data_IF_817499314651
#
_entry.id   IF_817499314651
#
_cell.length_a   1.000
_cell.length_b   1.000
_cell.length_c   1.000
_cell.angle_alpha   90.00
_cell.angle_beta   90.00
_cell.angle_gamma   90.00
#
_symmetry.space_group_name_H-M   'P 1'
#
loop_
_entity.id
_entity.type
_entity.pdbx_description
1 polymer ?
#
# COMPACT_ATOMS: atom_id res chain seq x y z
N UNK A 1 -7.59 -39.23 16.35
CA UNK A 1 -7.72 -39.17 15.11
C UNK A 1 -8.32 -37.82 15.63
N UNK A 2 -7.48 -36.83 14.54
CA UNK A 2 -8.04 -35.09 15.13
C UNK A 2 -8.50 -34.65 13.37
N UNK A 3 -9.48 -34.47 13.12
CA UNK A 3 -10.01 -34.19 11.93
C UNK A 3 -9.22 -32.46 11.81
N UNK A 4 -8.97 -32.54 10.19
CA UNK A 4 -8.82 -31.33 9.67
C UNK A 4 -10.07 -30.80 9.52
N UNK A 5 -10.43 -30.04 10.59
CA UNK A 5 -11.34 -28.54 10.38
C UNK A 5 -10.47 -27.68 9.04
N UNK A 6 -10.74 -28.29 7.80
CA UNK A 6 -10.71 -26.78 6.81
C UNK A 6 -11.62 -25.92 7.06
N UNK A 7 -11.39 -24.67 7.43
CA UNK A 7 -11.70 -23.85 7.68
C UNK A 7 -12.32 -22.74 6.46
N UNK A 8 -13.12 -23.73 5.50
CA UNK A 8 -14.10 -22.75 4.73
C UNK A 8 -14.23 -21.33 4.63
N UNK A 9 -13.48 -20.45 4.73
CA UNK A 9 -13.50 -18.90 4.50
C UNK A 9 -14.09 -18.49 3.73
N UNK A 10 -15.38 -18.31 3.57
CA UNK A 10 -16.50 -17.39 2.47
C UNK A 10 -15.40 -16.45 2.04
N UNK A 11 -14.97 -17.28 0.81
CA UNK A 11 -14.13 -15.85 -0.19
C UNK A 11 -14.92 -14.36 -0.19
N UNK A 12 -15.74 -14.12 0.63
CA UNK A 12 -16.03 -12.80 0.53
C UNK A 12 -16.41 -11.56 1.23
N UNK A 13 -15.46 -12.06 2.76
CA UNK A 13 -14.48 -11.74 3.65
C UNK A 13 -13.42 -11.13 3.97
N UNK A 14 -12.37 -11.22 2.83
CA UNK A 14 -10.95 -11.72 2.55
C UNK A 14 -11.19 -9.53 2.09
N UNK A 15 -10.39 -9.20 2.88
CA UNK A 15 -10.11 -7.45 2.92
C UNK A 15 -8.39 -8.10 1.94
N UNK A 16 -8.23 -6.84 0.94
CA UNK A 16 -6.49 -6.75 0.99
C UNK A 16 -6.45 -5.23 1.38
N UNK A 17 -5.38 -5.49 2.89
CA UNK A 17 -4.85 -3.70 3.25
C UNK A 17 -3.86 -3.67 2.59
N UNK A 18 -3.50 -3.00 1.25
CA UNK A 18 -2.60 -2.49 0.59
C UNK A 18 -1.63 -1.62 1.42
N UNK A 19 -0.25 -1.77 1.43
CA UNK A 19 0.64 -0.94 2.01
C UNK A 19 1.40 -0.05 1.11
N UNK A 20 1.17 0.80 0.19
CA UNK A 20 2.27 1.27 -0.48
C UNK A 20 3.18 2.50 0.01
N UNK A 21 4.31 2.88 -0.26
CA UNK A 21 5.73 3.65 -0.17
C UNK A 21 5.40 4.53 -1.64
N UNK A 22 5.55 5.72 -1.07
CA UNK A 22 6.01 6.76 -2.16
C UNK A 22 6.89 6.47 -3.07
N UNK A 23 7.14 6.81 -4.68
CA UNK A 23 7.98 6.49 -5.43
C UNK A 23 9.24 7.93 -4.88
N UNK A 24 10.26 7.70 -5.84
CA UNK A 24 11.64 8.77 -5.48
C UNK A 24 10.88 9.89 -5.81
N UNK A 25 11.47 10.83 -5.13
CA UNK A 25 11.01 12.71 -4.77
C UNK A 25 12.30 13.04 -5.01
N UNK A 26 12.48 14.37 -5.45
CA UNK A 26 13.43 15.18 -5.20
C UNK A 26 14.16 15.27 -4.00
N UNK A 27 15.32 15.90 -3.41
CA UNK A 27 15.71 15.61 -2.54
C UNK A 27 15.37 16.90 -1.60
N UNK A 28 15.23 17.49 -0.27
CA UNK A 28 15.10 17.96 0.34
C UNK A 28 15.64 19.72 0.08
N UNK A 29 15.40 21.04 0.16
CA UNK A 29 16.70 21.85 0.21
C UNK A 29 15.88 22.89 1.00
N UNK A 30 16.43 24.07 0.76
CA UNK A 30 15.99 25.05 1.69
C UNK A 30 14.78 25.92 0.84
N UNK A 31 14.72 25.58 -0.94
CA UNK A 31 13.71 25.90 -1.26
C UNK A 31 12.78 24.99 -1.85
N UNK A 32 12.58 23.67 -1.56
CA UNK A 32 11.61 23.30 -1.08
C UNK A 32 11.37 22.08 0.10
N UNK A 33 10.65 22.79 0.59
CA UNK A 33 10.28 22.42 2.03
C UNK A 33 9.27 20.45 1.71
N UNK A 34 9.82 20.01 2.57
CA UNK A 34 9.89 18.41 3.13
C UNK A 34 8.12 17.76 2.41
N UNK A 35 7.46 18.82 2.88
CA UNK A 35 6.21 18.33 2.13
C UNK A 35 5.72 18.60 0.77
N UNK A 36 6.92 19.37 0.25
CA UNK A 36 6.60 19.82 -1.19
C UNK A 36 7.16 18.81 -2.40
N UNK A 37 8.09 18.46 -1.78
CA UNK A 37 9.04 17.50 -2.20
C UNK A 37 8.43 16.37 -3.47
N UNK A 38 8.32 16.70 -4.61
CA UNK A 38 7.54 15.84 -5.91
C UNK A 38 8.40 14.80 -6.26
N UNK A 39 7.67 14.03 -6.65
CA UNK A 39 8.30 12.99 -6.85
C UNK A 39 8.85 13.04 -8.79
N UNK A 40 10.09 12.51 -8.56
CA UNK A 40 11.29 12.75 -9.75
C UNK A 40 10.16 11.72 -10.80
N UNK A 41 10.94 11.93 -12.40
CA UNK A 41 10.74 11.03 -13.48
C UNK A 41 10.81 9.55 -13.25
N UNK A 42 11.70 8.88 -11.95
CA UNK A 42 12.01 7.93 -12.22
C UNK A 42 10.96 7.43 -11.01
N UNK A 43 10.56 8.34 -10.05
CA UNK A 43 9.38 7.71 -9.41
C UNK A 43 8.45 7.79 -9.61
N UNK A 44 8.06 8.67 -10.66
CA UNK A 44 6.57 8.37 -11.68
C UNK A 44 6.73 6.95 -11.97
N UNK A 45 7.71 6.54 -12.58
CA UNK A 45 7.61 5.02 -13.37
C UNK A 45 7.86 4.20 -12.85
N UNK A 46 8.32 4.36 -11.59
CA UNK A 46 8.35 3.04 -10.07
C UNK A 46 6.96 3.08 -10.04
N UNK A 47 6.22 3.70 -9.50
CA UNK A 47 4.82 3.91 -9.05
C UNK A 47 3.97 2.90 -10.20
N UNK A 48 4.24 4.08 -11.46
CA UNK A 48 3.55 3.00 -12.85
C UNK A 48 3.39 1.56 -12.27
N UNK A 49 4.99 1.27 -12.39
CA UNK A 49 5.28 -0.24 -12.48
C UNK A 49 4.65 -0.93 -11.43
N UNK A 50 4.77 -0.67 -10.02
CA UNK A 50 4.01 -1.77 -9.22
C UNK A 50 2.39 -1.26 -9.06
N UNK A 51 2.33 -0.51 -9.55
CA UNK A 51 0.61 0.07 -9.87
C UNK A 51 0.11 -0.49 -10.61
N UNK A 52 0.75 -1.42 -12.15
CA UNK A 52 0.34 -2.08 -12.71
C UNK A 52 0.35 -3.25 -12.31
N UNK A 53 1.11 -3.68 -11.67
CA UNK A 53 1.15 -5.02 -11.01
C UNK A 53 0.31 -5.67 -9.94
N UNK A 54 -0.42 -4.30 -9.25
CA UNK A 54 -1.31 -4.25 -8.22
C UNK A 54 -2.41 -4.39 -9.02
N UNK A 55 -2.59 -3.59 -9.97
CA UNK A 55 -4.15 -3.47 -11.13
C UNK A 55 -4.42 -5.24 -11.31
N UNK A 56 -3.28 -5.75 -11.93
CA UNK A 56 -3.81 -6.83 -12.38
C UNK A 56 -3.51 -8.11 -11.56
N UNK A 57 -3.25 -8.10 -10.48
CA UNK A 57 -3.55 -8.74 -8.94
C UNK A 57 -4.85 -8.14 -8.54
N UNK A 58 -5.57 -7.30 -8.34
CA UNK A 58 -6.44 -6.94 -8.01
C UNK A 58 -7.75 -7.46 -9.15
N UNK A 59 -7.66 -7.53 -10.20
CA UNK A 59 -8.46 -7.42 -11.36
C UNK A 59 -9.51 -5.99 -11.62
N UNK A 60 -10.75 -6.57 -11.43
CA UNK A 60 -11.53 -5.50 -11.70
C UNK A 60 -12.09 -4.78 -10.04
N UNK A 61 -11.21 -5.88 -9.09
CA UNK A 61 -11.92 -5.14 -7.56
C UNK A 61 -11.67 -3.98 -7.69
N UNK A 62 -12.76 -2.83 -7.23
CA UNK A 62 -12.93 -1.33 -6.63
C UNK A 62 -12.04 -1.25 -5.73
N UNK A 63 -10.89 0.15 -5.75
CA UNK A 63 -9.69 0.25 -4.63
C UNK A 63 -9.86 1.59 -3.64
N UNK A 64 -10.51 1.34 -2.63
CA UNK A 64 -10.27 2.85 -1.84
C UNK A 64 -8.95 3.36 -1.35
N UNK A 65 -8.51 4.59 -1.44
CA UNK A 65 -6.89 4.89 -1.63
C UNK A 65 -6.70 5.91 -0.49
N UNK A 66 -6.37 5.95 0.71
CA UNK A 66 -5.77 7.01 1.83
C UNK A 66 -4.37 7.07 1.30
N UNK A 67 -4.23 8.95 1.29
CA UNK A 67 -2.42 8.91 1.43
C UNK A 67 -2.08 9.80 2.45
N UNK A 68 -0.99 10.04 2.76
CA UNK A 68 -0.45 11.08 3.43
C UNK A 68 -0.52 12.56 2.48
N UNK A 69 -1.07 13.72 3.56
CA UNK A 69 -0.79 14.75 2.32
C UNK A 69 0.09 15.49 1.88
N UNK A 70 1.51 14.83 1.94
CA UNK A 70 3.04 15.51 1.05
C UNK A 70 2.90 15.21 -0.08
N UNK A 71 2.95 15.89 -0.69
CA UNK A 71 3.32 16.04 -2.45
C UNK A 71 4.16 14.87 -3.09
N UNK A 72 4.62 14.27 -2.89
CA UNK A 72 5.19 12.80 -3.44
C UNK A 72 4.01 11.76 -3.09
N UNK A 73 3.26 11.76 -2.03
CA UNK A 73 1.98 10.78 -2.24
C UNK A 73 1.22 11.39 -2.74
N UNK A 74 0.77 12.34 -2.63
CA UNK A 74 -0.29 12.59 -3.21
C UNK A 74 -0.09 12.13 -4.98
N UNK A 75 1.26 12.73 -5.35
CA UNK A 75 1.22 12.18 -7.00
C UNK A 75 1.45 10.51 -6.87
N UNK A 76 2.05 9.73 -6.38
CA UNK A 76 1.70 8.52 -6.01
C UNK A 76 0.62 7.85 -5.81
N UNK A 77 -0.41 8.76 -4.91
CA UNK A 77 -2.02 7.66 -4.72
C UNK A 77 -2.36 8.40 -6.26
N UNK A 78 -2.20 9.74 -6.79
CA UNK A 78 -3.09 9.64 -7.72
C UNK A 78 -2.62 8.28 -8.94
N UNK A 79 -1.27 7.88 -9.43
CA UNK A 79 -0.83 7.34 -9.98
C UNK A 79 -1.38 6.11 -9.85
N UNK A 80 -1.38 5.92 -8.76
CA UNK A 80 -2.43 4.14 -8.28
C UNK A 80 -3.29 4.42 -8.65
N UNK A 81 -4.67 5.38 -8.51
CA UNK A 81 -5.72 5.74 -9.11
C UNK A 81 -5.92 5.66 -10.57
N UNK A 82 -4.94 6.37 -11.39
CA UNK A 82 -4.92 6.17 -12.76
C UNK A 82 -5.14 4.50 -13.39
N UNK A 83 -3.74 3.91 -12.63
CA UNK A 83 -3.95 2.55 -13.03
C UNK A 83 -4.47 1.44 -12.35
N UNK A 84 -5.36 1.70 -11.07
CA UNK A 84 -6.34 0.30 -10.56
C UNK A 84 -7.88 1.13 -10.99
N UNK A 85 -8.83 0.39 -10.72
CA UNK A 85 -10.26 0.75 -10.66
C UNK A 85 -10.24 1.66 -9.28
N UNK A 86 -10.33 2.69 -8.76
CA UNK A 86 -10.02 3.34 -8.30
C UNK A 86 -11.38 3.99 -7.67
N UNK A 87 -12.37 3.39 -6.63
CA UNK A 87 -13.73 3.89 -5.75
C UNK A 87 -13.20 5.43 -5.28
N UNK A 88 -12.29 5.61 -4.85
CA UNK A 88 -12.02 6.78 -4.17
C UNK A 88 -10.80 7.10 -3.56
N UNK A 89 -10.20 8.39 -3.44
CA UNK A 89 -9.11 8.71 -3.08
C UNK A 89 -8.72 9.64 -1.99
N UNK A 90 -9.00 9.84 -1.16
CA UNK A 90 -8.54 10.70 0.06
C UNK A 90 -7.32 11.06 0.18
N UNK A 91 -7.50 12.06 1.38
CA UNK A 91 -6.09 12.55 2.07
C UNK A 91 -6.07 12.63 3.44
N UNK A 92 -5.24 12.04 4.24
CA UNK A 92 -5.42 12.37 5.91
C UNK A 92 -3.80 12.37 6.38
N UNK A 93 -3.96 13.32 7.55
CA UNK A 93 -2.68 13.97 8.49
C UNK A 93 -2.89 12.38 9.28
N UNK A 94 -3.55 11.51 9.57
CA UNK A 94 -3.47 9.92 10.34
C UNK A 94 -2.17 9.51 9.67
N UNK A 95 -2.07 9.22 8.51
CA UNK A 95 -0.89 8.57 7.60
C UNK A 95 0.57 9.20 8.34
N UNK A 96 0.65 10.32 8.93
CA UNK A 96 1.90 10.80 9.48
C UNK A 96 2.06 10.89 11.07
N UNK A 97 1.24 10.17 11.65
CA UNK A 97 1.09 9.66 13.06
C UNK A 97 1.46 8.16 13.96
N UNK A 98 1.96 7.51 12.84
CA UNK A 98 2.35 6.46 12.80
C UNK A 98 1.76 5.17 13.81
N UNK A 99 0.43 5.23 14.43
CA UNK A 99 -0.22 4.37 14.85
C UNK A 99 -1.07 3.82 14.09
N UNK A 100 -0.83 2.46 13.57
CA UNK A 100 -1.98 1.58 12.90
C UNK A 100 -2.98 1.42 13.71
N UNK A 101 -2.81 1.24 15.55
CA UNK A 101 -4.26 0.98 15.64
C UNK A 101 -5.37 2.34 15.49
N UNK A 102 -5.12 3.36 15.47
CA UNK A 102 -6.16 4.78 15.09
C UNK A 102 -6.61 4.70 13.37
N UNK A 103 -5.36 4.02 12.77
CA UNK A 103 -5.56 4.23 11.49
C UNK A 103 -6.75 2.87 10.77
N UNK A 104 -6.46 1.71 12.01
CA UNK A 104 -7.03 0.70 11.51
C UNK A 104 -9.12 1.08 11.90
N UNK A 105 -8.77 1.38 13.06
CA UNK A 105 -10.20 1.91 13.82
C UNK A 105 -10.66 2.96 12.84
N UNK A 106 -10.07 3.90 12.04
CA UNK A 106 -11.06 4.83 11.37
C UNK A 106 -10.94 4.45 9.74
N UNK A 107 -10.22 3.97 9.33
CA UNK A 107 -9.70 3.44 7.57
C UNK A 107 -10.27 2.57 7.09
N UNK A 108 -10.67 1.58 7.79
CA UNK A 108 -10.58 -0.18 7.69
C UNK A 108 -12.08 -0.64 7.94
N UNK A 109 -12.80 -0.19 7.78
CA UNK A 109 -14.20 0.27 8.41
C UNK A 109 -15.50 -0.94 7.33
N UNK A 110 -14.73 -1.22 6.18
CA UNK A 110 -15.40 -2.51 4.96
C UNK A 110 -14.41 -3.70 4.40
N UNK A 111 -14.81 -4.16 3.79
CA UNK A 111 -14.32 -5.85 3.68
C UNK A 111 -13.32 -5.58 2.43
N UNK A 112 -13.86 -4.26 1.77
CA UNK A 112 -13.35 -3.78 0.23
C UNK A 112 -11.36 -4.00 0.29
N UNK A 113 -11.01 -3.90 -0.96
CA UNK A 113 -9.64 -3.61 -1.11
C UNK A 113 -9.18 -2.17 -0.49
N UNK A 114 -8.34 -1.77 0.01
CA UNK A 114 -7.85 -0.85 0.83
C UNK A 114 -6.39 -0.39 0.43
N UNK A 115 -6.52 0.61 0.31
CA UNK A 115 -4.90 1.27 0.23
C UNK A 115 -4.34 2.51 1.09
N UNK A 116 -3.31 1.87 1.78
CA UNK A 116 -2.28 3.35 2.71
C UNK A 116 -1.22 4.04 1.75
N UNK A 117 -1.33 5.03 1.38
CA UNK A 117 -0.30 5.40 0.35
C UNK A 117 0.71 6.24 1.55
N UNK A 118 1.91 6.27 1.60
CA UNK A 118 2.92 6.89 2.80
C UNK A 118 4.10 6.55 3.07
N UNK A 119 4.57 6.60 3.80
CA UNK A 119 6.19 6.73 4.12
C UNK A 119 6.62 5.48 4.95
N UNK A 120 8.04 5.37 4.64
CA UNK A 120 8.62 4.17 4.95
C UNK A 120 8.71 3.66 6.36
N UNK A 121 9.07 4.46 7.30
CA UNK A 121 8.70 4.04 9.24
C UNK A 121 7.43 3.62 9.15
N UNK A 122 6.70 4.72 9.03
CA UNK A 122 5.18 4.37 9.19
C UNK A 122 4.61 2.96 8.29
N UNK A 123 4.43 2.60 7.70
CA UNK A 123 4.70 1.60 6.56
C UNK A 123 4.82 0.62 7.03
N UNK A 124 6.33 0.37 7.47
CA UNK A 124 6.91 -0.88 8.30
C UNK A 124 6.77 -1.11 9.62
N UNK A 125 6.27 -0.10 10.17
CA UNK A 125 5.39 -0.61 11.97
C UNK A 125 3.95 -1.15 11.12
N UNK A 126 3.27 -0.62 10.46
CA UNK A 126 1.82 -1.33 9.78
C UNK A 126 1.89 -2.75 9.23
N UNK A 127 3.16 -2.81 8.72
CA UNK A 127 3.43 -4.28 8.05
C UNK A 127 3.53 -5.29 9.18
N UNK A 128 4.10 -4.87 10.22
CA UNK A 128 4.89 -5.67 11.63
C UNK A 128 3.68 -5.89 11.91
N UNK A 129 2.73 -5.13 12.28
CA UNK A 129 1.46 -5.06 13.17
C UNK A 129 0.36 -5.69 12.72
N UNK A 130 0.22 -5.29 11.41
CA UNK A 130 -1.12 -5.99 10.56
C UNK A 130 -0.83 -7.60 10.66
N UNK A 131 0.58 -7.81 9.72
CA UNK A 131 0.98 -9.43 9.80
C UNK A 131 2.09 -10.25 9.86
N UNK A 132 2.92 -9.35 11.10
CA UNK A 132 3.91 -9.89 11.28
C UNK A 132 5.45 -9.76 10.64
N UNK A 133 5.01 -9.11 9.60
CA UNK A 133 6.25 -9.22 8.63
C UNK A 133 7.32 -7.79 8.61
N UNK A 134 8.17 -8.25 8.91
CA UNK A 134 9.59 -6.97 9.14
C UNK A 134 10.37 -6.64 8.07
N UNK A 135 9.61 -6.56 6.59
CA UNK A 135 10.40 -5.68 5.63
C UNK A 135 10.26 -4.08 5.79
N UNK A 136 11.26 -3.89 5.13
CA UNK A 136 11.65 -2.78 5.09
C UNK A 136 11.09 -2.44 3.58
N UNK A 137 10.17 -1.47 3.78
CA UNK A 137 9.17 -1.07 2.32
C UNK A 137 10.63 -0.02 1.24
N UNK A 138 10.35 -0.77 -0.17
CA UNK A 138 11.55 0.00 -1.07
C UNK A 138 10.65 1.09 -1.43
N UNK A 139 11.08 1.87 -1.81
CA UNK A 139 10.35 3.37 -2.89
C UNK A 139 9.43 2.73 -4.00
N UNK A 140 8.27 3.08 -4.10
CA UNK A 140 7.15 2.81 -4.60
C UNK A 140 6.92 1.22 -4.72
N UNK A 141 7.39 0.88 -3.50
CA UNK A 141 6.97 -0.82 -3.47
C UNK A 141 5.14 -0.84 -2.67
N UNK A 142 4.87 -2.34 -2.88
CA UNK A 142 3.57 -2.32 -2.48
C UNK A 142 3.28 -3.59 -1.97
N UNK A 143 2.90 -3.76 -0.36
CA UNK A 143 2.92 -4.89 0.57
C UNK A 143 1.36 -5.18 0.49
N UNK A 144 0.67 -6.46 0.11
CA UNK A 144 -0.42 -6.95 -0.25
C UNK A 144 -0.31 -7.80 1.13
N UNK A 145 -1.72 -7.15 2.08
CA UNK A 145 -2.22 -8.05 3.52
C UNK A 145 -3.19 -8.90 3.27
N UNK A 146 -3.37 -9.94 3.25
CA UNK A 146 -4.66 -10.90 3.62
C UNK A 146 -5.31 -10.52 5.15
N UNK A 147 -6.49 -9.54 4.76
CA UNK A 147 -6.10 -9.11 6.40
C UNK A 147 -7.77 -9.56 7.24
N UNK A 148 -7.43 -10.23 8.21
CA UNK A 148 -9.08 -10.49 9.11
C UNK A 148 -9.01 -9.40 9.93
N UNK A 149 -10.54 -8.52 9.54
CA UNK A 149 -11.25 -7.58 10.09
C UNK A 149 -11.24 -7.87 11.48
N UNK A 150 -12.13 -9.21 11.85
CA UNK A 150 -12.41 -9.83 13.15
C UNK A 150 -11.23 -10.02 14.18
N UNK A 151 -10.47 -10.51 13.78
CA UNK A 151 -9.29 -10.64 14.35
C UNK A 151 -8.38 -9.62 14.77
N UNK A 152 -8.51 -8.72 13.32
CA UNK A 152 -7.13 -7.56 13.25
C UNK A 152 -5.67 -7.88 13.15
N UNK A 153 -5.69 -8.96 12.10
CA UNK A 153 -4.30 -9.41 11.75
C UNK A 153 -4.65 -10.41 10.50
N UNK A 154 -3.60 -10.16 9.89
CA UNK A 154 -3.63 -10.74 8.55
C UNK A 154 -2.10 -11.33 7.90
N UNK A 155 -2.30 -11.74 6.95
CA UNK A 155 -0.77 -12.31 6.53
C UNK A 155 -0.38 -11.80 5.03
N UNK A 156 1.02 -11.09 4.78
CA UNK A 156 1.68 -11.01 3.42
C UNK A 156 1.64 -12.19 2.53
N UNK A 157 0.54 -11.47 1.82
CA UNK A 157 0.22 -12.44 0.72
C UNK A 157 0.80 -11.99 -0.59
N UNK A 158 1.96 -10.67 -1.03
CA UNK A 158 2.60 -10.40 -2.28
C UNK A 158 3.37 -9.22 -1.80
N UNK A 159 4.30 -9.19 -2.53
CA UNK A 159 5.48 -7.96 -2.28
C UNK A 159 5.72 -7.60 -3.64
N UNK A 160 5.06 -6.49 -3.99
CA UNK A 160 5.72 -5.90 -5.76
C UNK A 160 6.66 -4.69 -5.55
N UNK A 161 7.67 -4.89 -6.21
CA UNK A 161 8.90 -3.64 -6.30
C UNK A 161 9.15 -3.14 -7.45
N UNK A 162 9.75 -1.89 -7.85
CA UNK A 162 10.23 -1.95 -9.16
C UNK A 162 10.92 -2.82 -9.63
N UNK A 163 11.88 -3.25 -8.81
CA UNK A 163 13.23 -3.96 -9.10
C UNK A 163 12.53 -5.66 -9.44
N UNK A 164 11.67 -5.98 -9.24
CA UNK A 164 11.12 -7.40 -9.85
C UNK A 164 10.70 -7.32 -11.35
N UNK A 165 10.40 -5.58 -11.87
CA UNK A 165 10.43 -5.66 -13.93
C UNK A 165 12.08 -5.64 -14.30
N UNK A 166 12.76 -5.30 -13.47
CA UNK A 166 14.11 -5.29 -14.02
C UNK A 166 14.76 -6.92 -14.35
N UNK A 167 14.10 -7.61 -13.13
CA UNK A 167 14.69 -9.34 -13.47
C UNK A 167 14.31 -9.96 -14.34
N UNK A 168 12.74 -10.05 -14.85
CA UNK A 168 12.51 -10.28 -15.91
C UNK A 168 12.99 -9.78 -17.61
N UNK A 169 13.94 -8.70 -17.55
CA UNK A 169 14.21 -8.82 -18.77
C UNK A 169 15.38 -9.61 -18.97
N UNK A 170 16.20 -10.61 -18.05
CA UNK A 170 17.93 -11.12 -18.59
C UNK A 170 17.62 -12.14 -18.30
N UNK A 171 16.39 -12.68 -18.79
CA UNK A 171 16.05 -13.87 -19.56
C UNK A 171 16.01 -13.75 -21.15
#
# INVERSE_FOLDING_TARGET
MVKNQIINRNKEAAMYLILMRHGEAVPQTEDVPNRERRLTKEGKKQVRTTSRMLARFLKDRPLRIFASPFMRTRQTARILSEECFAEGLHLTEELLQGDFRQIENHLITDGGPLALVGHHLFLQSYLLEAAGAGIQPDLASISVVDYDMAWKQGKLIAYFTPALKKLKKED
#
